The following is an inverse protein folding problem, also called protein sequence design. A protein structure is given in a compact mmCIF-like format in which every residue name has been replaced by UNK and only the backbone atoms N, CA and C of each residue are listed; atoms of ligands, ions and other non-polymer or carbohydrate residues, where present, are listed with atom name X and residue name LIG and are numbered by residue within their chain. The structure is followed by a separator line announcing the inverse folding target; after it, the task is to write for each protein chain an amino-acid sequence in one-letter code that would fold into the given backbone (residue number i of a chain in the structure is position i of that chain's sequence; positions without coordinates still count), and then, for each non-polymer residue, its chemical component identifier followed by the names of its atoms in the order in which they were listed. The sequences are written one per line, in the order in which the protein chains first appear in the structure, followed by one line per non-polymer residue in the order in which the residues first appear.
data_IF_459127030180
#
_entry.id   IF_459127030180
#
_cell.length_a   1.000
_cell.length_b   1.000
_cell.length_c   1.000
_cell.angle_alpha   90.00
_cell.angle_beta   90.00
_cell.angle_gamma   90.00
#
_symmetry.space_group_name_H-M   'P 1'
#
loop_
_entity.id
_entity.type
_entity.pdbx_description
1 polymer ?
#
# COMPACT_ATOMS: atom_id res chain seq x y z
N UNK A 1 -3.28 25.34 -39.90
CA UNK A 1 -2.39 25.89 -38.81
C UNK A 1 -3.53 25.43 -37.77
N UNK A 2 -4.83 25.51 -37.55
CA UNK A 2 -6.14 25.49 -36.90
C UNK A 2 -6.48 24.68 -36.66
N UNK A 3 -5.56 22.87 -36.73
CA UNK A 3 -5.79 22.00 -35.53
C UNK A 3 -5.03 21.70 -34.44
N UNK A 4 -3.84 22.48 -34.64
CA UNK A 4 -3.11 21.99 -33.59
C UNK A 4 -3.86 22.85 -32.13
N UNK A 5 -4.46 24.44 -32.47
CA UNK A 5 -5.10 25.02 -31.58
C UNK A 5 -6.13 24.67 -31.28
N UNK A 6 -6.92 23.93 -31.16
CA UNK A 6 -8.42 22.89 -30.70
C UNK A 6 -7.71 22.07 -29.74
N UNK A 7 -7.03 21.38 -30.18
CA UNK A 7 -6.18 20.34 -29.05
C UNK A 7 -5.81 21.14 -28.35
N UNK A 8 -5.05 22.06 -28.52
CA UNK A 8 -4.33 22.89 -27.06
C UNK A 8 -5.18 23.68 -26.12
N UNK A 9 -6.41 24.16 -27.11
CA UNK A 9 -7.73 24.94 -26.05
C UNK A 9 -8.31 23.80 -25.27
N UNK A 10 -8.40 22.91 -25.89
CA UNK A 10 -9.32 21.36 -25.21
C UNK A 10 -8.40 21.05 -23.88
N UNK A 11 -7.54 21.29 -23.86
CA UNK A 11 -6.27 21.01 -22.66
C UNK A 11 -6.74 22.43 -21.53
N UNK A 12 -6.94 23.34 -23.02
CA UNK A 12 -6.87 24.41 -21.44
C UNK A 12 -7.64 24.65 -20.66
N UNK A 13 -9.11 24.52 -20.67
CA UNK A 13 -10.54 24.61 -20.29
C UNK A 13 -11.00 23.16 -19.97
N UNK A 14 -10.07 22.04 -19.24
CA UNK A 14 -10.61 20.83 -18.35
C UNK A 14 -9.89 21.80 -16.38
N UNK A 15 -10.66 22.95 -16.31
CA UNK A 15 -10.50 22.75 -14.99
C UNK A 15 -9.68 24.00 -14.48
N UNK A 16 -10.16 25.12 -14.27
CA UNK A 16 -9.67 25.81 -13.60
C UNK A 16 -10.18 25.88 -12.03
N UNK A 17 -9.63 25.14 -11.16
CA UNK A 17 -10.22 24.62 -9.30
C UNK A 17 -8.92 25.35 -8.56
N UNK A 18 -9.03 26.10 -8.48
CA UNK A 18 -8.12 26.82 -7.79
C UNK A 18 -7.91 26.72 -6.03
N UNK A 19 -7.46 25.72 -5.70
CA UNK A 19 -7.67 24.78 -4.39
C UNK A 19 -7.12 23.63 -4.00
N UNK A 20 -6.24 23.31 -4.94
CA UNK A 20 -4.84 22.67 -4.07
C UNK A 20 -4.24 23.16 -3.32
N UNK A 21 -3.56 23.40 -2.98
CA UNK A 21 -2.35 24.33 -2.03
C UNK A 21 -0.57 23.20 -2.08
N UNK A 22 -0.55 22.61 -3.29
CA UNK A 22 0.92 21.96 -3.09
C UNK A 22 1.73 21.65 -4.53
N UNK A 23 2.75 22.22 -4.44
CA UNK A 23 3.92 21.88 -5.57
C UNK A 23 3.13 20.71 -5.89
N UNK A 24 3.00 20.80 -7.67
CA UNK A 24 3.09 19.31 -8.03
C UNK A 24 4.22 19.38 -8.77
N UNK A 25 5.30 18.48 -8.45
CA UNK A 25 6.56 18.32 -9.19
C UNK A 25 5.70 18.23 -10.68
N UNK A 26 6.77 18.78 -11.82
CA UNK A 26 6.50 19.41 -13.24
C UNK A 26 6.26 17.83 -13.72
N UNK A 27 4.97 17.40 -13.93
CA UNK A 27 4.55 16.53 -14.74
C UNK A 27 3.57 14.92 -14.42
N UNK A 28 2.95 15.31 -12.68
CA UNK A 28 1.99 14.71 -12.49
C UNK A 28 0.44 15.37 -12.23
N UNK A 29 -0.28 15.11 -12.93
CA UNK A 29 -1.82 15.96 -13.49
C UNK A 29 -2.47 14.59 -12.12
N UNK A 30 -3.19 15.53 -11.71
CA UNK A 30 -4.11 15.13 -10.27
C UNK A 30 -5.86 15.17 -10.83
N UNK A 31 -7.05 14.62 -11.04
CA UNK A 31 -7.94 14.23 -11.44
C UNK A 31 -8.99 13.99 -10.55
N UNK A 32 -10.43 14.45 -11.40
CA UNK A 32 -11.21 14.78 -10.50
C UNK A 32 -12.42 13.22 -10.44
N UNK A 33 -13.13 12.76 -9.44
CA UNK A 33 -13.95 11.69 -9.29
C UNK A 33 -14.37 11.24 -10.75
N UNK A 34 -14.61 12.57 -11.30
CA UNK A 34 -15.81 11.97 -12.80
C UNK A 34 -14.97 11.53 -14.38
N UNK A 35 -13.52 12.48 -13.30
CA UNK A 35 -12.39 12.31 -14.82
C UNK A 35 -11.63 11.05 -15.12
N UNK A 36 -11.66 10.17 -13.75
CA UNK A 36 -11.08 9.19 -13.57
C UNK A 36 -11.87 7.88 -14.23
N UNK A 37 -10.78 6.85 -14.86
CA UNK A 37 -11.51 5.75 -14.84
C UNK A 37 -12.57 4.79 -14.20
N UNK A 38 -13.51 3.89 -14.40
CA UNK A 38 -14.84 3.23 -13.42
C UNK A 38 -13.84 2.54 -12.71
N UNK A 39 -13.04 1.92 -12.84
CA UNK A 39 -11.94 0.47 -11.79
C UNK A 39 -11.72 1.82 -11.24
N UNK A 40 -11.52 3.06 -10.60
CA UNK A 40 -11.06 4.00 -9.42
C UNK A 40 -11.86 4.21 -8.93
N UNK A 41 -13.34 4.44 -9.37
CA UNK A 41 -14.26 5.30 -8.76
C UNK A 41 -15.40 3.90 -8.17
N UNK A 42 -14.74 3.91 -6.47
CA UNK A 42 -15.08 3.50 -5.78
C UNK A 42 -15.60 4.23 -4.61
N UNK A 43 -15.53 5.29 -4.37
CA UNK A 43 -16.20 6.16 -3.52
C UNK A 43 -16.27 7.38 -3.98
N UNK A 44 -17.79 7.55 -4.03
CA UNK A 44 -18.17 9.34 -4.59
C UNK A 44 -18.30 10.28 -3.96
N UNK A 45 -17.67 10.08 -2.80
CA UNK A 45 -17.55 11.17 -1.54
C UNK A 45 -15.85 11.24 -2.09
N UNK A 46 -15.08 11.13 -2.18
CA UNK A 46 -13.74 11.29 -2.52
C UNK A 46 -13.52 12.31 -3.94
N UNK A 47 -14.25 13.36 -4.12
CA UNK A 47 -14.31 14.50 -5.64
C UNK A 47 -12.78 14.53 -5.93
N UNK A 48 -11.65 14.65 -5.63
CA UNK A 48 -10.47 15.04 -6.03
C UNK A 48 -9.63 14.53 -5.80
N UNK A 49 -8.11 14.34 -6.56
CA UNK A 49 -7.05 14.22 -5.69
C UNK A 49 -6.74 13.05 -6.14
N UNK A 50 -7.26 12.24 -7.17
CA UNK A 50 -6.71 11.27 -7.70
C UNK A 50 -5.74 11.07 -8.73
N UNK A 51 -4.96 10.07 -8.42
CA UNK A 51 -3.54 9.87 -9.33
C UNK A 51 -3.96 8.73 -10.55
N UNK A 52 -4.18 8.65 -11.83
CA UNK A 52 -4.30 7.75 -13.19
C UNK A 52 -3.81 8.04 -14.55
N UNK A 53 -4.30 6.99 -15.01
CA UNK A 53 -2.85 7.28 -16.29
C UNK A 53 -1.50 7.20 -15.87
N UNK A 54 -0.91 6.85 -15.25
CA UNK A 54 0.40 6.50 -14.89
C UNK A 54 1.00 5.11 -15.70
N UNK A 55 2.47 5.67 -15.92
CA UNK A 55 3.49 4.51 -16.36
C UNK A 55 3.95 4.73 -14.93
N UNK A 56 5.00 3.54 -14.44
CA UNK A 56 5.28 2.67 -13.35
C UNK A 56 6.22 3.68 -12.35
N UNK A 57 7.54 4.29 -13.36
CA UNK A 57 8.07 5.02 -13.22
C UNK A 57 7.56 6.42 -11.81
N UNK A 58 5.85 7.22 -12.60
CA UNK A 58 5.50 8.00 -12.32
C UNK A 58 4.37 7.56 -11.21
N UNK A 59 4.27 6.29 -11.02
CA UNK A 59 3.46 6.15 -10.11
C UNK A 59 4.30 6.02 -8.56
N UNK A 60 5.73 5.61 -8.58
CA UNK A 60 6.79 5.72 -7.69
C UNK A 60 7.08 6.78 -7.19
N UNK A 61 7.36 8.09 -8.54
CA UNK A 61 7.32 9.58 -8.13
C UNK A 61 6.50 9.72 -7.51
N UNK A 62 5.22 9.69 -7.08
CA UNK A 62 3.66 9.84 -6.87
C UNK A 62 3.71 9.37 -5.91
N UNK A 63 4.87 8.76 -5.06
CA UNK A 63 5.05 8.11 -3.25
C UNK A 63 5.01 9.99 -2.59
N UNK A 64 5.58 10.90 -2.98
CA UNK A 64 5.65 12.37 -2.58
C UNK A 64 4.65 13.35 -2.68
N UNK A 65 3.66 12.74 -3.25
CA UNK A 65 2.34 13.91 -3.92
C UNK A 65 1.40 13.73 -3.20
N UNK A 66 0.73 14.59 -3.06
CA UNK A 66 -0.62 14.95 -2.30
C UNK A 66 -1.57 14.13 -3.01
N UNK A 67 -2.43 13.35 -2.55
CA UNK A 67 -3.39 12.12 -3.31
C UNK A 67 -4.41 11.62 -2.53
N UNK A 68 -5.65 11.03 -2.98
CA UNK A 68 -6.42 10.49 -2.64
C UNK A 68 -5.72 9.44 -1.80
N UNK A 69 -4.58 8.90 -1.93
CA UNK A 69 -4.22 7.31 -1.43
C UNK A 69 -2.54 7.72 -0.30
N UNK A 70 -2.79 8.79 -0.79
CA UNK A 70 -1.25 9.50 0.21
C UNK A 70 -1.32 8.93 1.88
N UNK A 71 -2.41 8.91 2.62
CA UNK A 71 -2.75 8.36 3.75
C UNK A 71 -2.45 6.83 3.58
N UNK A 72 -3.07 6.17 2.42
CA UNK A 72 -2.89 4.65 2.47
C UNK A 72 -1.65 3.98 2.38
N UNK A 73 -1.14 5.27 1.76
CA UNK A 73 0.47 4.69 1.19
C UNK A 73 1.28 4.51 2.68
N UNK A 74 1.48 6.04 3.33
CA UNK A 74 2.09 6.00 3.86
C UNK A 74 1.79 5.40 5.48
N UNK A 75 0.33 4.97 5.54
CA UNK A 75 0.05 4.35 6.97
C UNK A 75 0.92 3.09 6.95
N UNK A 76 0.51 2.39 5.99
CA UNK A 76 1.08 0.79 5.45
C UNK A 76 2.92 1.26 5.70
N UNK A 77 3.17 2.27 4.95
CA UNK A 77 5.27 1.63 4.99
C UNK A 77 5.29 2.62 5.85
N UNK A 78 5.02 3.40 6.94
CA UNK A 78 5.20 3.80 8.39
C UNK A 78 5.20 2.08 9.67
N UNK A 79 3.72 1.62 9.23
CA UNK A 79 3.65 0.36 9.77
C UNK A 79 4.44 -0.46 9.78
N UNK A 80 5.11 -0.79 8.21
CA UNK A 80 6.28 -1.76 7.86
C UNK A 80 7.54 -1.28 8.82
N UNK A 81 7.58 0.01 8.55
CA UNK A 81 9.22 0.09 9.61
C UNK A 81 9.12 0.17 11.15
N UNK A 82 7.90 0.52 11.51
CA UNK A 82 7.63 0.02 12.77
C UNK A 82 7.42 -1.23 13.55
N UNK A 83 6.86 -2.24 12.70
CA UNK A 83 6.76 -3.47 12.98
C UNK A 83 8.02 -4.35 12.54
N UNK A 84 8.88 -3.26 11.33
CA UNK A 84 10.39 -4.25 11.03
C UNK A 84 11.30 -3.77 12.44
N UNK A 85 11.26 -2.59 12.90
CA UNK A 85 12.20 -2.16 14.17
C UNK A 85 11.59 -3.15 15.54
N UNK A 86 10.07 -3.12 15.31
CA UNK A 86 10.11 -3.99 16.58
C UNK A 86 10.33 -5.55 16.63
N UNK A 87 10.31 -6.07 15.57
CA UNK A 87 10.45 -7.35 14.75
C UNK A 87 12.18 -6.90 15.49
N UNK A 88 12.99 -6.67 14.52
CA UNK A 88 14.71 -6.61 15.07
C UNK A 88 14.80 -6.61 17.09
N UNK A 89 13.94 -5.45 17.47
CA UNK A 89 13.65 -5.54 18.94
C UNK A 89 13.50 -6.72 19.58
N UNK A 90 12.84 -7.47 18.95
CA UNK A 90 12.36 -8.43 19.45
C UNK A 90 13.29 -9.77 19.80
N UNK A 91 13.47 -10.01 18.61
CA UNK A 91 14.48 -11.02 18.04
C UNK A 91 15.92 -10.56 18.97
N UNK A 92 16.44 -9.44 19.09
CA UNK A 92 17.97 -8.98 19.19
C UNK A 92 17.50 -8.80 21.10
N UNK A 93 16.48 -8.74 22.00
CA UNK A 93 16.33 -8.32 22.84
C UNK A 93 14.98 -8.71 24.21
N UNK A 94 14.30 -9.06 23.56
CA UNK A 94 13.10 -9.62 24.12
C UNK A 94 13.06 -10.91 24.27
N UNK A 95 13.30 -11.94 23.35
CA UNK A 95 13.47 -13.59 23.37
C UNK A 95 14.48 -13.49 23.91
N UNK A 96 15.87 -12.99 23.39
CA UNK A 96 17.16 -13.55 24.79
C UNK A 96 16.72 -13.00 26.13
N UNK A 97 16.51 -11.55 26.34
CA UNK A 97 16.03 -11.50 27.85
C UNK A 97 14.98 -12.84 28.65
N UNK A 98 13.60 -12.82 27.89
CA UNK A 98 12.69 -14.30 28.56
C UNK A 98 13.48 -15.87 28.23
N UNK A 99 14.60 -15.85 27.86
CA UNK A 99 15.32 -17.15 27.53
C UNK A 99 14.18 -17.99 26.78
N UNK A 100 13.88 -17.10 25.67
CA UNK A 100 12.58 -17.84 24.94
C UNK A 100 13.70 -19.17 24.10
N UNK A 101 12.42 -19.89 23.98
CA UNK A 101 12.81 -21.35 22.82
C UNK A 101 13.45 -20.93 21.59
N UNK A 102 14.28 -21.88 20.51
CA UNK A 102 14.14 -21.72 19.10
C UNK A 102 12.83 -21.82 18.50
N UNK A 103 11.64 -22.61 19.48
CA UNK A 103 10.60 -22.25 18.25
C UNK A 103 9.94 -21.15 18.71
N UNK A 104 10.27 -20.59 19.51
CA UNK A 104 9.97 -18.92 19.93
C UNK A 104 10.31 -17.89 18.72
N UNK A 105 11.76 -17.85 18.50
CA UNK A 105 12.25 -17.30 17.61
C UNK A 105 11.72 -17.66 16.61
N UNK A 106 11.39 -19.35 15.65
CA UNK A 106 11.00 -19.12 14.78
C UNK A 106 10.02 -18.57 14.28
N UNK A 107 8.74 -18.88 15.19
CA UNK A 107 7.31 -18.26 14.97
C UNK A 107 6.99 -17.14 14.91
N UNK A 108 7.96 -16.63 16.01
CA UNK A 108 7.86 -14.95 15.86
C UNK A 108 8.47 -14.28 14.83
N UNK A 109 9.50 -14.85 13.77
CA UNK A 109 10.03 -14.29 12.88
C UNK A 109 9.38 -14.79 11.82
N UNK A 110 8.12 -15.79 11.71
CA UNK A 110 7.40 -16.30 10.53
C UNK A 110 6.34 -15.49 10.41
N UNK A 111 5.70 -15.07 11.72
CA UNK A 111 5.00 -14.22 12.31
C UNK A 111 5.26 -12.85 11.62
N UNK A 112 6.05 -12.43 12.30
CA UNK A 112 6.71 -10.70 11.88
C UNK A 112 6.83 -10.76 10.12
N UNK A 113 7.39 -12.00 9.50
CA UNK A 113 7.32 -11.63 8.00
C UNK A 113 6.63 -11.38 7.46
N UNK A 114 5.57 -12.49 7.64
CA UNK A 114 4.12 -12.43 6.55
C UNK A 114 3.37 -11.40 7.36
N UNK A 115 3.36 -10.26 8.57
CA UNK A 115 2.71 -8.80 8.64
C UNK A 115 3.65 -8.22 7.55
N UNK A 116 5.18 -8.19 7.92
CA UNK A 116 5.59 -7.30 6.77
C UNK A 116 5.63 -7.55 5.57
N UNK A 117 4.88 -8.27 4.74
CA UNK A 117 4.82 -9.01 3.28
C UNK A 117 3.19 -8.33 3.14
N UNK A 118 2.82 -8.29 4.08
CA UNK A 118 1.20 -7.75 4.33
C UNK A 118 1.11 -6.14 3.61
N UNK A 119 2.12 -5.49 4.93
CA UNK A 119 1.89 -4.48 4.32
C UNK A 119 2.77 -3.75 3.06
N UNK A 120 3.71 -4.57 2.89
CA UNK A 120 4.44 -3.73 1.69
C UNK A 120 3.30 -4.48 0.16
N UNK A 121 2.95 -5.47 0.20
CA UNK A 121 1.53 -5.73 -0.71
C UNK A 121 0.62 -4.32 -0.69
N UNK A 122 -0.10 -3.86 0.58
CA UNK A 122 -0.54 -3.16 0.54
C UNK A 122 -0.45 -1.56 0.22
N UNK A 123 0.86 -1.30 0.35
CA UNK A 123 1.97 -0.36 -0.05
C UNK A 123 2.14 -0.32 -2.06
N UNK A 124 2.22 -1.57 -2.22
CA UNK A 124 2.30 -1.77 -3.78
C UNK A 124 0.94 -1.34 -4.69
N UNK A 125 -0.19 -2.25 -3.91
CA UNK A 125 -1.88 -1.68 -4.54
C UNK A 125 -1.82 -0.15 -4.17
N UNK A 126 -1.42 0.31 -3.53
CA UNK A 126 -2.06 2.05 -3.43
C UNK A 126 -1.00 2.54 -3.85
N UNK A 127 0.19 2.43 -4.42
CA UNK A 127 0.92 3.17 -5.11
C UNK A 127 0.71 2.64 -6.75
N UNK A 128 0.44 1.61 -7.03
CA UNK A 128 0.21 1.43 -8.33
C UNK A 128 -1.35 1.11 -8.69
N UNK A 129 -2.02 1.58 -8.25
CA UNK A 129 -3.43 1.11 -8.65
C UNK A 129 -4.17 2.44 -9.46
N UNK A 130 -3.15 3.56 -9.38
CA UNK A 130 -3.23 4.63 -10.75
C UNK A 130 -2.64 3.93 -12.18
N UNK A 131 -2.00 2.93 -12.21
CA UNK A 131 -1.29 2.38 -13.22
C UNK A 131 -2.10 2.92 -14.33
N UNK A 132 -1.55 2.89 -15.68
CA UNK A 132 -1.70 2.98 -17.09
C UNK A 132 -2.48 2.32 -17.58
N UNK A 133 -2.39 0.78 -16.57
CA UNK A 133 -2.70 -0.67 -17.44
C UNK A 133 -3.59 -1.43 -16.29
N UNK A 134 -4.50 -1.40 -16.42
CA UNK A 134 -5.73 -2.00 -15.37
C UNK A 134 -5.00 -3.05 -15.65
N UNK A 135 -4.41 -4.61 -16.24
CA UNK A 135 -3.78 -5.60 -15.81
C UNK A 135 -3.12 -5.59 -14.24
N UNK A 136 -1.99 -4.21 -14.64
CA UNK A 136 -1.04 -4.25 -13.39
C UNK A 136 -1.79 -3.78 -12.06
N UNK A 137 -3.04 -3.19 -12.43
CA UNK A 137 -3.47 -2.79 -11.27
C UNK A 137 -4.43 -3.82 -10.50
N UNK A 138 -5.02 -4.48 -11.48
CA UNK A 138 -5.59 -5.94 -11.41
C UNK A 138 -4.55 -6.82 -10.34
N UNK A 139 -3.56 -6.76 -10.40
CA UNK A 139 -2.26 -7.74 -10.22
C UNK A 139 -2.07 -7.39 -8.32
N UNK A 140 -1.93 -6.22 -8.87
CA UNK A 140 -1.47 -5.39 -7.73
C UNK A 140 -2.60 -5.69 -6.53
N UNK A 141 -3.76 -5.15 -7.13
CA UNK A 141 -4.90 -5.67 -6.01
C UNK A 141 -4.94 -7.01 -5.29
N UNK A 142 -4.93 -8.29 -6.43
CA UNK A 142 -5.23 -9.67 -6.09
C UNK A 142 -3.55 -9.55 -5.32
N UNK A 143 -2.04 -8.93 -5.16
CA UNK A 143 -1.36 -9.36 -4.40
C UNK A 143 -1.66 -8.50 -3.06
N UNK A 144 -2.71 -7.54 -2.48
CA UNK A 144 -2.93 -7.11 -1.75
C UNK A 144 -3.67 -7.96 -1.07
N UNK A 145 -4.49 -8.64 -1.53
CA UNK A 145 -5.61 -9.44 -0.58
C UNK A 145 -4.79 -11.00 -0.39
N UNK A 146 -3.88 -11.09 -1.26
CA UNK A 146 -3.38 -12.25 -1.02
C UNK A 146 -1.93 -12.30 0.36
N UNK A 147 -1.90 -10.92 0.58
CA UNK A 147 -1.09 -10.20 1.39
C UNK A 147 -1.59 -10.39 2.87
N UNK A 148 -2.75 -9.98 2.97
CA UNK A 148 -3.91 -10.27 4.01
C UNK A 148 -4.08 -11.40 4.37
N UNK A 149 -4.10 -12.16 3.54
CA UNK A 149 -4.52 -14.20 3.79
C UNK A 149 -3.18 -14.31 4.26
N UNK A 150 -2.04 -14.17 3.84
CA UNK A 150 -1.34 -14.30 4.61
C UNK A 150 -0.97 -14.01 5.51
N UNK A 151 -0.88 -12.80 5.96
CA UNK A 151 -0.50 -12.28 7.22
C UNK A 151 -1.90 -12.34 7.88
N UNK A 152 -2.96 -12.97 8.11
CA UNK A 152 -3.82 -13.91 9.17
C UNK A 152 -3.47 -14.97 9.56
N UNK A 153 -3.16 -15.52 8.48
CA UNK A 153 -1.90 -17.02 8.61
C UNK A 153 -0.94 -16.95 9.18
N UNK A 154 -0.41 -16.41 8.89
CA UNK A 154 0.82 -15.86 10.26
C UNK A 154 0.49 -15.56 11.84
N UNK A 155 -0.57 -14.80 11.51
CA UNK A 155 -0.99 -14.19 13.17
C UNK A 155 -1.85 -15.47 13.44
N UNK A 156 -2.36 -16.42 13.01
CA UNK A 156 -3.22 -17.60 13.58
C UNK A 156 -2.29 -18.74 13.66
N UNK A 157 -1.78 -18.72 12.99
CA UNK A 157 -0.24 -20.10 13.61
C UNK A 157 0.37 -20.10 14.74
N UNK A 158 0.80 -18.62 14.96
CA UNK A 158 1.65 -17.90 15.93
C UNK A 158 0.68 -18.51 17.36
N UNK A 159 -0.63 -18.14 16.88
CA UNK A 159 -1.62 -18.07 18.17
C UNK A 159 -2.24 -19.69 18.54
N UNK A 160 -2.06 -20.02 17.77
CA UNK A 160 -2.61 -21.75 18.01
C UNK A 160 -1.51 -22.22 19.12
N UNK A 161 0.17 -21.88 18.27
CA UNK A 161 1.09 -22.26 18.84
C UNK A 161 1.06 -21.91 20.59
N UNK A 162 1.06 -20.72 21.13
CA UNK A 162 1.33 -20.37 22.00
C UNK A 162 -0.28 -20.76 22.98
N UNK A 163 -1.62 -20.79 22.29
CA UNK A 163 -2.47 -21.28 23.06
C UNK A 163 -3.27 -22.72 23.31
N UNK A 164 -1.76 -23.31 22.40
CA UNK A 164 -1.46 -25.13 22.92
C UNK A 164 -0.13 -25.36 23.30
N UNK A 165 0.39 -24.35 24.12
CA UNK A 165 1.92 -24.45 23.95
C UNK A 165 2.21 -25.68 25.02
N UNK A 166 1.31 -25.89 26.35
CA UNK A 166 1.44 -26.43 27.38
C UNK A 166 0.41 -28.13 26.83
N UNK A 167 0.10 -27.91 26.08
CA UNK A 167 -0.48 -29.66 25.58
C UNK A 167 0.03 -30.05 24.83
N UNK A 168 1.31 -30.71 25.53
CA UNK A 168 2.25 -31.82 24.57
C UNK A 168 1.11 -32.84 23.87
N UNK A 169 0.26 -32.84 23.03
CA UNK A 169 0.12 -33.86 23.11
C UNK A 169 1.15 -35.41 22.85
N UNK A 170 1.25 -36.34 23.56
CA UNK A 170 2.03 -37.35 23.39
C UNK A 170 1.83 -38.13 22.67
N UNK A 171 2.48 -38.28 21.27
CA UNK A 171 1.95 -39.44 20.28
C UNK A 171 3.20 -40.25 20.69
#
# INVERSE_FOLDING_TARGET
MHQKLLKSAHYIELGSYQYWPVLVPRGIRLYTYEQIPVSLKDNPYITDGYRAYLPSRLCIKSLFILSNETVNIWSHLLGFFLFFTLGIYDMTSVLPSASASREDFVICSICLFCFQVCMLCSVGYHLFSCHRSEKTCRRWMALDYAGISIGILGCYVSGVFYAFYCNNVSA
#
